data_IF_376394927230
#
_entry.id   IF_376394927230
#
_cell.length_a   1.000
_cell.length_b   1.000
_cell.length_c   1.000
_cell.angle_alpha   90.00
_cell.angle_beta   90.00
_cell.angle_gamma   90.00
#
_symmetry.space_group_name_H-M   'P 1'
#
loop_
_entity.id
_entity.type
_entity.pdbx_description
1 polymer ?
#
# COMPACT_ATOMS: atom_id res chain seq x y z
N UNK A 1 -0.85 16.35 -12.33
CA UNK A 1 0.82 16.31 -11.98
C UNK A 1 1.83 15.53 -12.38
N UNK A 2 2.92 15.54 -12.79
CA UNK A 2 3.76 14.69 -13.61
C UNK A 2 4.81 13.95 -12.35
N UNK A 3 4.24 14.18 -10.78
CA UNK A 3 5.03 13.45 -9.55
C UNK A 3 4.28 13.16 -8.94
N UNK A 4 4.90 12.09 -8.36
CA UNK A 4 3.90 11.69 -6.88
C UNK A 4 4.73 11.73 -6.13
N UNK A 5 4.23 12.33 -4.64
CA UNK A 5 4.89 12.65 -3.87
C UNK A 5 4.56 11.59 -2.82
N UNK A 6 5.27 10.73 -1.55
CA UNK A 6 5.20 10.02 -0.68
C UNK A 6 6.08 10.68 0.62
N UNK A 7 4.64 10.98 1.51
CA UNK A 7 5.54 12.25 2.62
C UNK A 7 4.94 10.69 3.94
N UNK A 8 6.15 10.51 4.62
CA UNK A 8 6.62 9.07 5.72
C UNK A 8 6.70 9.58 6.93
N UNK A 9 5.93 9.56 8.23
CA UNK A 9 6.40 9.98 8.99
C UNK A 9 6.44 8.73 10.35
N UNK A 10 7.30 8.72 10.96
CA UNK A 10 7.53 7.59 11.97
C UNK A 10 6.97 8.05 13.25
N UNK A 11 6.63 9.21 13.60
CA UNK A 11 6.18 9.66 14.58
C UNK A 11 4.74 8.83 15.10
N UNK A 12 4.58 8.84 16.51
CA UNK A 12 3.55 7.71 16.94
C UNK A 12 3.33 6.34 16.61
N UNK A 13 3.99 5.80 15.82
CA UNK A 13 3.97 4.13 15.93
C UNK A 13 3.47 3.64 16.80
N UNK A 14 2.62 2.95 16.05
CA UNK A 14 2.20 1.70 17.01
C UNK A 14 3.50 0.57 17.06
N UNK A 15 3.34 0.24 18.38
CA UNK A 15 4.43 -1.12 18.75
C UNK A 15 3.59 -2.07 17.99
N UNK A 16 2.61 -2.78 18.04
CA UNK A 16 1.85 -4.26 17.39
C UNK A 16 1.52 -3.54 15.64
N UNK A 17 1.85 -2.56 15.36
CA UNK A 17 1.55 -3.05 14.15
C UNK A 17 2.83 -1.68 13.07
N UNK A 18 3.65 -2.23 13.51
CA UNK A 18 5.19 -1.40 12.87
C UNK A 18 4.85 -0.92 11.27
N UNK A 19 5.37 0.39 10.87
CA UNK A 19 5.47 0.54 9.72
C UNK A 19 6.78 0.89 9.37
N UNK A 20 6.71 0.12 8.01
CA UNK A 20 8.22 0.80 7.44
C UNK A 20 7.70 1.12 6.01
N UNK A 21 9.34 1.69 5.85
CA UNK A 21 9.55 2.33 3.92
C UNK A 21 10.41 1.46 3.66
N UNK A 22 9.84 1.02 2.33
CA UNK A 22 11.47 1.12 1.39
C UNK A 22 10.84 1.46 -0.33
N UNK A 23 12.18 1.25 -0.77
CA UNK A 23 12.17 1.84 -2.58
C UNK A 23 12.80 0.69 -2.64
N UNK A 24 12.65 0.12 -3.85
CA UNK A 24 13.29 -0.91 -4.83
C UNK A 24 13.03 -0.51 -6.02
N UNK A 25 14.05 -0.28 -7.25
CA UNK A 25 13.52 0.24 -8.60
C UNK A 25 12.38 0.91 -9.15
N UNK A 26 12.65 1.70 -8.13
CA UNK A 26 11.37 3.21 -8.31
C UNK A 26 9.84 2.98 -8.17
N UNK A 27 9.93 1.59 -7.27
CA UNK A 27 9.01 1.48 -6.52
C UNK A 27 8.72 2.04 -5.12
N UNK A 28 8.57 3.05 -4.68
CA UNK A 28 8.60 3.02 -3.22
C UNK A 28 7.55 2.51 -2.32
N UNK A 29 7.44 1.79 -1.44
CA UNK A 29 6.19 1.51 -0.55
C UNK A 29 6.51 1.79 0.44
N UNK A 30 5.01 1.74 1.14
CA UNK A 30 4.88 1.96 2.69
C UNK A 30 4.23 1.11 3.13
N UNK A 31 4.60 0.14 4.53
CA UNK A 31 3.72 -1.32 4.76
C UNK A 31 3.31 -0.28 6.70
N UNK A 32 2.43 -1.04 6.72
CA UNK A 32 2.20 -0.92 8.32
C UNK A 32 1.45 -2.31 8.57
N UNK A 33 2.04 -2.85 9.63
CA UNK A 33 1.52 -4.12 9.98
C UNK A 33 2.38 -5.13 10.35
N UNK A 34 1.45 -6.32 9.86
CA UNK A 34 1.94 -7.83 9.92
C UNK A 34 2.00 -8.68 9.10
N UNK A 35 2.99 -9.66 8.79
CA UNK A 35 2.87 -10.68 7.44
C UNK A 35 3.06 -11.86 8.12
N UNK A 36 2.43 -12.74 8.21
CA UNK A 36 2.23 -13.90 9.20
C UNK A 36 2.86 -15.31 8.60
N UNK A 37 3.04 -15.10 6.82
CA UNK A 37 3.06 -15.97 6.25
C UNK A 37 4.94 -16.19 5.76
N UNK A 38 5.64 -15.07 6.44
CA UNK A 38 7.04 -14.66 5.68
C UNK A 38 8.11 -15.74 4.99
N UNK A 39 7.71 -16.64 5.73
CA UNK A 39 9.10 -17.32 5.95
C UNK A 39 8.89 -18.00 4.69
N UNK A 40 7.47 -18.34 4.12
CA UNK A 40 6.67 -19.19 2.93
C UNK A 40 7.36 -17.80 1.76
N UNK A 41 6.85 -17.01 1.84
CA UNK A 41 7.11 -15.71 0.83
C UNK A 41 8.38 -15.57 0.63
N UNK A 42 9.15 -15.42 1.58
CA UNK A 42 10.77 -15.03 1.04
C UNK A 42 11.08 -16.85 0.14
N UNK A 43 10.64 -18.00 0.47
CA UNK A 43 11.15 -19.01 -0.55
C UNK A 43 10.54 -19.10 -1.94
N UNK A 44 8.93 -18.48 -1.55
CA UNK A 44 8.14 -18.31 -3.22
C UNK A 44 8.80 -17.41 -4.07
N UNK A 45 9.41 -16.22 -3.76
CA UNK A 45 9.66 -15.33 -4.12
C UNK A 45 11.73 -15.12 -4.09
N UNK A 46 12.09 -16.42 -3.73
CA UNK A 46 13.67 -16.24 -4.06
C UNK A 46 14.39 -15.36 -2.82
N UNK A 47 13.82 -14.55 -2.33
CA UNK A 47 14.24 -13.43 -1.47
C UNK A 47 15.01 -13.87 -0.51
N UNK A 48 16.33 -13.24 -0.02
CA UNK A 48 17.45 -13.45 0.64
C UNK A 48 16.70 -13.29 2.24
N UNK A 49 17.54 -13.95 2.87
CA UNK A 49 17.20 -13.80 4.76
C UNK A 49 16.72 -12.52 5.11
N UNK A 50 17.67 -11.73 5.11
CA UNK A 50 17.49 -10.22 5.38
C UNK A 50 15.92 -9.20 5.09
N UNK A 51 15.39 -10.02 3.92
CA UNK A 51 13.64 -9.13 3.14
C UNK A 51 13.41 -9.24 4.44
N UNK A 52 12.39 -7.93 4.57
CA UNK A 52 11.52 -7.86 5.61
C UNK A 52 10.20 -7.40 4.41
N UNK A 53 9.11 -7.37 5.65
CA UNK A 53 7.43 -7.48 4.63
C UNK A 53 7.52 -6.31 3.99
N UNK A 54 8.11 -5.49 3.64
CA UNK A 54 8.15 -4.40 2.56
C UNK A 54 8.60 -4.70 1.38
N UNK A 55 9.92 -5.60 1.65
CA UNK A 55 10.52 -5.86 0.41
C UNK A 55 10.03 -6.59 -0.08
N UNK A 56 9.09 -7.89 0.49
CA UNK A 56 8.40 -9.24 -0.41
C UNK A 56 6.66 -8.19 -0.99
N UNK A 57 6.24 -7.24 -0.51
CA UNK A 57 4.95 -6.86 -1.10
C UNK A 57 5.42 -5.92 -2.11
N UNK A 58 6.81 -5.42 -2.69
CA UNK A 58 7.41 -4.66 -3.67
C UNK A 58 7.55 -5.77 -4.78
N UNK A 59 8.41 -6.93 -4.41
CA UNK A 59 8.87 -7.86 -5.01
C UNK A 59 8.17 -9.14 -5.82
N UNK A 60 6.84 -9.02 -4.74
CA UNK A 60 5.47 -9.83 -5.21
C UNK A 60 4.87 -9.17 -6.42
N UNK A 61 4.47 -7.59 -6.28
CA UNK A 61 4.11 -6.49 -6.93
C UNK A 61 4.93 -6.88 -8.80
N UNK A 62 6.49 -6.50 -8.60
CA UNK A 62 6.99 -6.82 -9.60
C UNK A 62 7.03 -8.08 -10.36
N UNK A 63 7.07 -9.09 -9.37
CA UNK A 63 7.02 -10.85 -10.20
C UNK A 63 5.90 -10.65 -10.85
N UNK A 64 4.54 -10.05 -10.23
CA UNK A 64 3.03 -9.98 -10.91
C UNK A 64 2.98 -9.10 -12.54
N UNK A 65 3.62 -7.66 -12.53
CA UNK A 65 3.83 -6.98 -12.98
C UNK A 65 4.41 -7.61 -14.37
N UNK A 66 5.33 -8.30 -14.00
CA UNK A 66 6.61 -8.63 -15.16
C UNK A 66 5.88 -10.06 -15.71
N UNK A 67 5.22 -10.76 -15.23
CA UNK A 67 4.52 -12.12 -15.77
C UNK A 67 3.22 -11.86 -16.72
N UNK A 68 2.66 -10.94 -16.82
CA UNK A 68 1.44 -10.52 -17.36
C UNK A 68 0.16 -10.10 -16.50
N UNK A 69 -0.76 -10.06 -17.47
CA UNK A 69 -1.67 -8.92 -17.34
C UNK A 69 -2.69 -9.90 -15.73
N UNK A 70 -2.32 -9.77 -14.54
CA UNK A 70 -2.85 -10.17 -13.91
C UNK A 70 -3.55 -9.14 -12.72
N UNK A 71 -4.56 -9.58 -12.15
CA UNK A 71 -5.91 -8.46 -11.12
C UNK A 71 -4.90 -8.43 -10.34
N UNK A 72 -4.22 -7.39 -9.74
CA UNK A 72 -3.21 -7.09 -8.76
C UNK A 72 -3.82 -7.37 -7.59
N UNK A 73 -5.11 -7.78 -6.90
CA UNK A 73 -5.81 -8.78 -6.05
C UNK A 73 -4.46 -9.85 -5.75
N UNK A 74 -4.42 -10.55 -6.84
CA UNK A 74 -3.85 -11.70 -6.89
C UNK A 74 -2.30 -11.48 -6.27
N UNK A 75 -1.53 -10.34 -6.31
CA UNK A 75 -0.58 -9.94 -5.10
C UNK A 75 -0.75 -10.39 -4.16
N UNK A 76 -1.71 -10.22 -3.54
CA UNK A 76 -1.91 -10.36 -1.89
C UNK A 76 -2.72 -11.07 -1.39
N UNK A 77 -3.57 -12.04 -2.51
CA UNK A 77 -4.21 -13.37 -2.20
C UNK A 77 -3.14 -14.50 -1.24
N UNK A 78 -2.05 -14.96 -1.78
CA UNK A 78 -1.07 -15.52 -1.02
C UNK A 78 -0.28 -14.55 0.28
N UNK A 79 -0.47 -13.21 0.85
CA UNK A 79 0.06 -12.65 1.34
C UNK A 79 -0.82 -12.66 2.72
N UNK A 80 -0.78 -13.61 4.02
CA UNK A 80 -1.67 -13.85 5.04
C UNK A 80 -0.82 -12.74 6.17
N UNK A 81 -1.99 -12.30 6.88
CA UNK A 81 -1.59 -11.38 8.27
C UNK A 81 -2.87 -9.72 7.94
N UNK A 82 -2.25 -9.10 9.08
CA UNK A 82 -2.95 -7.69 9.11
C UNK A 82 -2.59 -6.84 8.69
N UNK A 83 -2.28 -6.33 7.20
CA UNK A 83 -1.58 -5.00 7.08
C UNK A 83 -2.09 -4.28 5.75
N UNK A 84 -1.48 -3.00 6.36
CA UNK A 84 -1.82 -2.15 5.24
C UNK A 84 -0.86 -1.55 4.55
N UNK A 85 -0.49 -1.53 3.17
CA UNK A 85 0.18 -0.70 1.99
C UNK A 85 -0.45 0.27 1.30
N UNK A 86 0.85 0.92 0.76
CA UNK A 86 0.64 1.90 -0.19
C UNK A 86 2.23 1.91 -1.01
N UNK A 87 1.92 1.66 -2.90
CA UNK A 87 2.87 1.17 -3.21
C UNK A 87 2.46 1.86 -4.77
N UNK A 88 3.64 2.86 -5.09
CA UNK A 88 3.55 3.59 -6.06
C UNK A 88 4.63 2.49 -7.28
N UNK A 89 4.01 2.89 -8.21
CA UNK A 89 5.27 2.46 -9.80
C UNK A 89 5.34 3.60 -10.01
N UNK A 90 6.38 3.99 -10.23
CA UNK A 90 6.66 4.79 -11.55
C UNK A 90 6.58 4.72 -12.65
N UNK A 91 6.91 3.10 -13.46
CA UNK A 91 6.83 2.59 -14.75
C UNK A 91 5.41 3.12 -15.25
N UNK A 92 4.20 2.60 -14.30
CA UNK A 92 3.08 2.44 -14.60
C UNK A 92 2.54 3.83 -14.06
N UNK A 93 2.73 4.63 -13.39
CA UNK A 93 2.15 5.90 -12.91
C UNK A 93 0.77 5.50 -11.93
N UNK A 94 0.76 4.42 -11.33
CA UNK A 94 -0.23 3.57 -10.72
C UNK A 94 0.19 3.21 -9.39
N UNK A 95 -0.29 4.09 -8.16
CA UNK A 95 -0.53 3.66 -6.80
C UNK A 95 -1.60 2.91 -6.57
N UNK A 96 -1.23 1.75 -6.02
CA UNK A 96 -0.99 0.42 -5.48
C UNK A 96 -1.62 0.33 -3.78
N UNK A 97 -2.88 0.19 -3.52
CA UNK A 97 -3.45 0.39 -1.96
C UNK A 97 -4.05 -0.94 -1.62
N UNK A 98 -3.68 -1.95 -0.57
CA UNK A 98 -4.22 -3.03 -0.23
C UNK A 98 -4.32 -3.01 1.33
N UNK A 99 -5.53 -2.99 2.19
CA UNK A 99 -5.54 -3.44 3.37
C UNK A 99 -5.84 -5.33 3.12
N UNK A 100 -5.32 -5.97 4.57
CA UNK A 100 -5.32 -7.54 4.02
C UNK A 100 -5.15 -7.76 5.65
N UNK A 101 -6.73 -8.31 5.94
CA UNK A 101 -6.91 -8.43 7.06
C UNK A 101 -7.47 -10.31 7.13
N UNK A 102 -7.43 -10.99 7.79
CA UNK A 102 -7.73 -12.13 8.52
C UNK A 102 -8.75 -12.28 9.25
N UNK A 103 -8.86 -10.97 10.19
CA UNK A 103 -10.07 -11.12 11.19
C UNK A 103 -11.03 -9.91 10.94
N UNK A 104 -11.80 -10.37 10.60
CA UNK A 104 -12.98 -9.30 10.28
C UNK A 104 -13.47 -8.34 11.21
N UNK A 105 -12.94 -8.41 12.64
CA UNK A 105 -12.97 -7.16 13.62
C UNK A 105 -11.59 -6.62 13.68
N UNK A 106 -10.66 -6.74 12.73
CA UNK A 106 -9.31 -6.24 12.90
C UNK A 106 -8.91 -5.53 11.97
N UNK A 107 -9.71 -4.35 11.17
CA UNK A 107 -9.38 -3.55 10.66
C UNK A 107 -8.03 -2.18 10.97
N UNK A 108 -6.99 -2.09 10.16
CA UNK A 108 -6.29 -1.19 10.41
C UNK A 108 -7.36 0.50 10.02
N UNK A 109 -6.98 0.93 11.31
CA UNK A 109 -7.92 2.49 10.64
C UNK A 109 -6.93 3.00 9.47
N UNK A 110 -7.73 3.32 8.26
CA UNK A 110 -6.98 3.61 6.76
C UNK A 110 -8.03 4.77 6.62
N UNK A 111 -7.69 5.92 6.25
CA UNK A 111 -8.41 6.77 5.12
C UNK A 111 -7.78 7.03 3.76
N UNK A 112 -8.27 7.72 3.04
CA UNK A 112 -8.10 8.25 1.86
C UNK A 112 -8.95 9.13 1.65
N UNK A 113 -8.17 10.32 0.61
CA UNK A 113 -8.73 10.85 0.37
C UNK A 113 -8.40 11.82 -1.03
N UNK A 114 -8.98 12.76 -1.44
CA UNK A 114 -7.88 13.83 -2.58
C UNK A 114 -7.94 14.92 -2.39
N UNK A 115 -6.97 15.51 -2.65
CA UNK A 115 -6.97 17.68 -2.35
C UNK A 115 -7.16 17.85 -3.74
N UNK A 116 -7.95 19.58 -3.33
CA UNK A 116 -7.79 20.32 -4.31
C UNK A 116 -7.15 20.14 -5.54
N UNK A 117 -6.20 19.65 -5.79
CA UNK A 117 -4.69 19.72 -6.42
C UNK A 117 -5.24 18.07 -7.39
N UNK A 118 -5.80 17.08 -7.22
CA UNK A 118 -5.97 15.93 -7.18
C UNK A 118 -4.87 15.07 -6.85
N UNK A 119 -4.13 15.26 -6.00
CA UNK A 119 -3.50 14.22 -5.06
C UNK A 119 -4.10 13.79 -3.86
N UNK A 120 -3.39 12.38 -4.19
CA UNK A 120 -3.84 11.11 -3.19
C UNK A 120 -2.87 11.48 -2.00
N UNK A 121 -4.19 11.71 -0.83
CA UNK A 121 -3.63 11.89 0.27
C UNK A 121 -4.17 11.09 1.22
N UNK A 122 -3.35 9.70 2.28
CA UNK A 122 -3.24 8.82 3.02
C UNK A 122 -3.20 8.83 4.56
N UNK A 123 -4.05 8.51 5.78
CA UNK A 123 -3.80 8.38 6.56
C UNK A 123 -4.15 7.40 7.67
N UNK A 124 -3.80 7.33 8.96
CA UNK A 124 -4.17 6.23 9.68
C UNK A 124 -4.88 7.23 10.86
N UNK A 125 -4.76 8.93 10.55
CA UNK A 125 -5.59 9.28 11.46
C UNK A 125 -6.76 10.87 9.91
N UNK A 126 -7.79 10.20 10.52
CA UNK A 126 -9.25 11.03 9.90
C UNK A 126 -8.83 12.61 9.49
N UNK A 127 -8.28 13.19 10.38
CA UNK A 127 -8.25 14.37 10.76
C UNK A 127 -7.19 15.19 9.97
N UNK A 128 -6.37 14.49 9.78
CA UNK A 128 -5.52 14.79 8.94
C UNK A 128 -5.84 15.00 7.80
N UNK A 129 -6.72 14.03 7.36
CA UNK A 129 -7.24 13.43 5.78
C UNK A 129 -8.34 14.42 5.24
N UNK A 130 -9.29 14.96 6.13
CA UNK A 130 -9.91 15.69 6.23
C UNK A 130 -9.75 17.35 6.56
N UNK A 131 -8.81 17.67 7.03
CA UNK A 131 -7.74 18.91 6.37
C UNK A 131 -7.41 19.38 5.47
N UNK A 132 -6.48 18.19 4.69
CA UNK A 132 -6.11 18.04 3.16
C UNK A 132 -7.10 18.62 2.47
N UNK A 133 -8.40 17.23 2.27
CA UNK A 133 -9.35 16.65 1.13
C UNK A 133 -10.58 17.61 1.68
N UNK A 134 -10.94 18.08 2.92
CA UNK A 134 -11.89 18.70 3.05
C UNK A 134 -13.26 17.33 3.05
N UNK A 135 -14.45 17.47 1.90
CA UNK A 135 -15.47 16.55 1.74
C UNK A 135 -14.67 15.06 0.68
N UNK A 136 -13.54 15.41 0.38
CA UNK A 136 -13.45 14.13 -0.62
C UNK A 136 -12.36 13.65 -0.43
N UNK A 137 -13.48 12.35 1.03
CA UNK A 137 -12.76 11.59 1.55
C UNK A 137 -13.94 10.28 2.18
N UNK A 138 -12.61 9.26 2.25
CA UNK A 138 -13.29 8.06 2.80
C UNK A 138 -12.45 7.25 3.76
N UNK A 139 -12.83 6.01 4.49
CA UNK A 139 -12.39 5.07 5.15
C UNK A 139 -11.93 4.24 4.44
N UNK A 140 -11.16 3.55 4.45
CA UNK A 140 -11.06 2.33 3.98
C UNK A 140 -11.60 1.34 3.60
N UNK A 141 -12.37 0.57 2.80
CA UNK A 141 -13.13 -0.51 2.31
C UNK A 141 -12.98 -1.29 3.61
N UNK A 142 -14.08 -2.09 4.20
CA UNK A 142 -13.72 -2.80 4.76
C UNK A 142 -13.84 -4.74 4.45
N UNK A 143 -13.12 -5.51 4.52
CA UNK A 143 -13.65 -6.77 3.97
C UNK A 143 -11.85 -7.46 4.09
N UNK A 144 -12.08 -8.95 3.43
CA UNK A 144 -10.67 -9.69 4.06
C UNK A 144 -9.43 -9.49 3.57
N UNK A 145 -9.30 -9.00 1.96
CA UNK A 145 -8.64 -8.01 0.82
C UNK A 145 -9.75 -6.93 0.38
N UNK A 146 -8.99 -5.60 0.54
CA UNK A 146 -9.45 -4.51 -0.27
C UNK A 146 -8.15 -3.85 -1.09
N UNK A 147 -8.85 -3.35 -1.96
CA UNK A 147 -7.33 -2.44 -2.95
C UNK A 147 -8.17 -1.12 -3.58
N UNK A 148 -7.41 -0.56 -3.65
CA UNK A 148 -7.79 0.78 -4.43
C UNK A 148 -6.33 0.82 -5.24
N UNK A 149 -6.29 1.19 -7.02
CA UNK A 149 -6.08 1.39 -7.42
C UNK A 149 -5.76 3.00 -8.20
N UNK A 150 -5.24 3.53 -8.07
CA UNK A 150 -5.40 4.91 -8.73
C UNK A 150 -4.51 5.19 -9.79
N UNK A 151 -4.54 5.26 -11.27
CA UNK A 151 -4.18 5.25 -12.29
C UNK A 151 -3.75 6.77 -12.21
N UNK A 152 -2.65 7.39 -12.60
CA UNK A 152 -2.45 8.78 -12.79
C UNK A 152 -2.69 9.25 -14.20
N UNK A 153 -3.96 9.74 -14.47
CA UNK A 153 -3.95 10.23 -15.60
C UNK A 153 -3.32 11.72 -15.90
N UNK A 154 -2.43 11.60 -16.59
CA UNK A 154 -1.73 12.78 -16.79
C UNK A 154 -3.10 13.72 -17.26
N UNK A 155 -2.94 15.23 -17.36
CA UNK A 155 -3.59 15.94 -18.23
C UNK A 155 -4.23 15.54 -19.47
N UNK A 156 -5.75 15.37 -19.89
CA UNK A 156 -6.13 15.59 -20.90
C UNK A 156 -5.72 16.90 -21.55
N UNK A 157 -5.01 16.44 -22.60
CA UNK A 157 -4.25 17.38 -23.66
C UNK A 157 -5.63 18.20 -24.40
#
# INVERSE_FOLDING_TARGET
GSSGFLAYSSEHQNPLLPRLFAGVDDIPCMFQGHIENLVHLKQQYGLNKTANEVIILIEAYRTLRDRGPYPPDQAVEDIHGKFVFVLYDSASRSTFLAEVSFDVDGSVPFFWGTDSEGHLVLSDDADIVKHGCGKSFAPFPKGNVNELCFEGKGPAT
#
